data_IF_514247578889
#
_entry.id   IF_514247578889
#
_cell.length_a   1.000
_cell.length_b   1.000
_cell.length_c   1.000
_cell.angle_alpha   90.00
_cell.angle_beta   90.00
_cell.angle_gamma   90.00
#
_symmetry.space_group_name_H-M   'P 1'
#
loop_
_entity.id
_entity.type
_entity.pdbx_description
1 polymer ?
#
# COMPACT_ATOMS: atom_id res chain seq x y z
N UNK A 1 36.49 0.34 -12.56
CA UNK A 1 35.79 0.11 -13.66
C UNK A 1 34.45 0.48 -13.84
N UNK A 2 33.89 1.18 -14.29
CA UNK A 2 32.50 1.30 -14.73
C UNK A 2 31.85 0.54 -16.21
N UNK A 3 30.58 0.50 -15.41
CA UNK A 3 30.16 -0.70 -16.86
C UNK A 3 28.44 -0.28 -17.19
N UNK A 4 28.18 0.08 -17.59
CA UNK A 4 26.82 1.14 -18.22
C UNK A 4 25.30 0.24 -17.78
N UNK A 5 24.44 1.33 -17.59
CA UNK A 5 22.91 1.75 -17.71
C UNK A 5 22.70 1.43 -19.41
N UNK A 6 22.06 0.53 -19.61
CA UNK A 6 21.05 0.56 -20.96
C UNK A 6 19.84 0.66 -21.23
N UNK A 7 19.46 1.84 -21.56
CA UNK A 7 18.12 1.93 -22.02
C UNK A 7 17.89 1.48 -22.99
N UNK A 8 16.70 0.30 -23.03
CA UNK A 8 15.57 0.59 -24.12
C UNK A 8 14.23 -0.47 -22.90
N UNK A 9 13.10 0.25 -23.36
CA UNK A 9 12.51 0.59 -24.12
C UNK A 9 11.20 1.02 -24.39
N UNK A 10 10.75 1.73 -24.93
CA UNK A 10 9.44 2.89 -25.19
C UNK A 10 8.48 1.77 -25.87
N UNK A 11 7.71 1.79 -25.81
CA UNK A 11 6.12 1.78 -26.71
C UNK A 11 5.58 0.78 -26.16
N UNK A 12 4.41 0.46 -25.32
CA UNK A 12 3.44 0.01 -25.40
C UNK A 12 2.29 0.24 -24.39
N UNK A 13 1.43 1.57 -24.37
CA UNK A 13 0.02 1.87 -23.99
C UNK A 13 -1.02 2.61 -24.85
N UNK A 14 -1.00 1.73 -25.60
CA UNK A 14 -2.41 2.41 -26.59
C UNK A 14 -2.98 0.80 -26.98
N UNK A 15 -3.72 -0.12 -26.73
CA UNK A 15 -4.18 -1.16 -27.50
C UNK A 15 -5.43 -1.09 -26.19
N UNK A 16 -6.44 -0.42 -26.56
CA UNK A 16 -7.87 -0.40 -27.09
C UNK A 16 -8.90 0.94 -27.24
N UNK A 17 -8.49 1.67 -27.98
CA UNK A 17 -9.08 2.30 -28.80
C UNK A 17 -8.28 2.93 -30.25
N UNK A 18 -8.60 2.76 -31.32
CA UNK A 18 -8.22 2.17 -32.40
C UNK A 18 -9.19 4.20 -33.24
N UNK A 19 -8.20 4.91 -32.87
CA UNK A 19 -8.71 6.27 -33.58
C UNK A 19 -6.56 6.47 -34.06
N UNK A 20 -6.74 6.58 -35.60
CA UNK A 20 -6.30 6.86 -36.71
C UNK A 20 -5.21 7.64 -36.04
N UNK A 21 -3.82 7.11 -36.33
CA UNK A 21 -2.59 8.08 -36.03
C UNK A 21 -2.21 9.35 -37.15
N UNK A 22 -3.58 9.93 -37.57
CA UNK A 22 -3.36 10.88 -38.25
C UNK A 22 -3.52 12.48 -37.75
N UNK A 23 -4.70 12.51 -36.96
CA UNK A 23 -5.08 13.21 -35.77
C UNK A 23 -4.60 14.04 -34.78
N UNK A 24 -3.28 13.36 -34.09
CA UNK A 24 -2.66 13.51 -32.91
C UNK A 24 -1.97 14.81 -33.24
N UNK A 25 -1.23 15.00 -34.46
CA UNK A 25 -0.13 15.93 -34.56
C UNK A 25 -1.08 17.34 -34.65
N UNK A 26 -2.09 18.20 -34.42
CA UNK A 26 -2.98 19.73 -34.31
C UNK A 26 -2.97 20.03 -33.29
N UNK A 27 -3.00 19.72 -32.02
CA UNK A 27 -3.35 20.28 -31.26
C UNK A 27 -2.14 19.91 -30.00
N UNK A 28 -1.59 20.57 -29.66
CA UNK A 28 -0.73 21.26 -29.08
C UNK A 28 -1.39 21.54 -27.54
N UNK A 29 -2.06 20.35 -27.14
CA UNK A 29 -2.92 20.93 -25.71
C UNK A 29 -2.22 21.36 -24.57
N UNK A 30 -2.02 22.55 -23.85
CA UNK A 30 -1.26 22.35 -22.32
C UNK A 30 -1.79 21.11 -21.56
N UNK A 31 -0.92 20.17 -21.43
CA UNK A 31 -1.19 19.36 -20.93
C UNK A 31 -1.72 19.83 -19.43
N UNK A 32 -2.83 18.98 -19.27
CA UNK A 32 -3.34 19.43 -17.39
C UNK A 32 -2.30 18.89 -16.57
N UNK A 33 -1.92 19.80 -15.43
CA UNK A 33 -1.28 19.25 -14.39
C UNK A 33 -1.78 18.77 -12.93
N UNK A 34 -2.09 17.82 -12.74
CA UNK A 34 -2.94 17.45 -11.35
C UNK A 34 -1.66 18.06 -10.11
N UNK A 35 -2.48 19.10 -8.94
CA UNK A 35 -1.55 19.22 -8.08
C UNK A 35 -2.21 17.53 -7.39
N UNK A 36 -1.01 17.56 -6.34
CA UNK A 36 -0.26 16.04 -5.42
C UNK A 36 -1.92 15.92 -4.27
N UNK A 37 -2.71 17.09 -4.41
CA UNK A 37 -4.18 17.02 -3.45
C UNK A 37 -4.94 16.72 -4.50
N UNK A 38 -5.37 17.21 -5.37
CA UNK A 38 -6.45 17.26 -6.80
C UNK A 38 -5.96 15.17 -7.00
N UNK A 39 -4.65 15.00 -7.35
CA UNK A 39 -5.15 13.61 -7.60
C UNK A 39 -4.78 12.71 -6.92
N UNK A 40 -4.80 12.97 -5.39
CA UNK A 40 -5.53 11.87 -4.33
C UNK A 40 -7.02 11.79 -3.78
N UNK A 41 -7.54 13.27 -4.28
CA UNK A 41 -9.15 13.43 -4.31
C UNK A 41 -9.55 12.38 -5.62
N UNK A 42 -8.83 12.87 -7.07
CA UNK A 42 -9.02 11.59 -7.70
C UNK A 42 -8.95 10.27 -7.60
N UNK A 43 -7.91 9.93 -7.17
CA UNK A 43 -7.55 8.11 -6.73
C UNK A 43 -8.71 7.87 -6.30
N UNK A 44 -8.95 8.70 -4.83
CA UNK A 44 -9.97 8.35 -4.13
C UNK A 44 -11.60 8.12 -4.63
N UNK A 45 -11.73 9.39 -5.25
CA UNK A 45 -13.14 9.01 -5.90
C UNK A 45 -13.06 7.62 -6.81
N UNK A 46 -12.31 7.21 -8.00
CA UNK A 46 -11.61 6.73 -8.26
C UNK A 46 -12.09 5.16 -7.86
N UNK A 47 -11.43 5.19 -6.55
CA UNK A 47 -11.49 3.73 -6.02
C UNK A 47 -13.37 3.74 -5.40
N UNK A 48 -13.88 4.57 -4.71
CA UNK A 48 -15.16 4.52 -4.61
C UNK A 48 -15.95 4.20 -5.12
N UNK A 49 -15.91 4.94 -6.84
CA UNK A 49 -16.62 4.89 -7.91
C UNK A 49 -16.85 3.38 -8.61
N UNK A 50 -15.48 2.61 -7.96
CA UNK A 50 -15.24 1.60 -8.37
C UNK A 50 -15.88 0.43 -7.84
N UNK A 51 -15.43 0.63 -6.21
CA UNK A 51 -16.41 -0.16 -5.11
C UNK A 51 -18.06 -0.71 -5.27
N UNK A 52 -18.86 0.78 -5.60
CA UNK A 52 -19.86 0.74 -5.97
C UNK A 52 -20.01 0.49 -7.29
N UNK A 53 -19.40 0.58 -8.45
CA UNK A 53 -19.63 -0.26 -9.45
C UNK A 53 -19.34 -1.76 -9.82
N UNK A 54 -18.56 -2.31 -8.91
CA UNK A 54 -18.53 -3.75 -8.61
C UNK A 54 -19.41 -4.35 -7.79
N UNK A 55 -20.21 -3.64 -6.82
CA UNK A 55 -21.29 -4.06 -6.09
C UNK A 55 -22.51 -4.45 -6.63
N UNK A 56 -22.99 -3.50 -8.19
CA UNK A 56 -23.90 -3.48 -8.63
C UNK A 56 -23.64 -4.46 -9.93
N UNK A 57 -22.22 -4.27 -10.11
CA UNK A 57 -21.85 -5.25 -11.27
C UNK A 57 -22.04 -6.70 -10.52
N UNK A 58 -22.17 -7.21 -9.57
CA UNK A 58 -22.15 -8.42 -8.94
C UNK A 58 -23.36 -9.05 -8.74
N UNK A 59 -24.25 -7.92 -8.31
CA UNK A 59 -25.91 -8.19 -8.03
C UNK A 59 -26.73 -8.14 -9.30
N UNK A 60 -25.48 -7.70 -10.60
CA UNK A 60 -26.19 -7.73 -11.64
C UNK A 60 -26.04 -8.66 -12.99
N UNK A 61 -25.07 -9.62 -12.30
CA UNK A 61 -24.64 -10.77 -12.83
C UNK A 61 -23.54 -10.34 -13.84
N UNK A 62 -22.95 -9.08 -13.89
CA UNK A 62 -22.07 -8.86 -14.92
C UNK A 62 -20.30 -8.58 -14.64
N UNK A 63 -19.21 -8.61 -15.86
CA UNK A 63 -18.06 -9.15 -15.46
C UNK A 63 -17.32 -7.75 -15.04
N UNK A 64 -16.36 -7.88 -14.33
CA UNK A 64 -15.50 -7.24 -13.45
C UNK A 64 -14.77 -6.19 -14.48
N UNK A 65 -14.42 -4.73 -14.15
CA UNK A 65 -13.47 -4.44 -15.19
C UNK A 65 -12.34 -3.94 -14.25
N UNK A 66 -11.04 -4.16 -15.00
CA UNK A 66 -9.82 -3.66 -14.77
C UNK A 66 -10.50 -2.19 -13.88
N UNK A 67 -9.24 -1.88 -13.20
CA UNK A 67 -8.86 -0.60 -12.29
C UNK A 67 -8.73 0.46 -13.68
N UNK A 68 -7.64 0.30 -14.58
CA UNK A 68 -8.22 1.07 -15.35
C UNK A 68 -8.92 1.03 -16.56
N UNK A 69 -9.58 0.01 -16.85
CA UNK A 69 -10.59 0.29 -17.83
C UNK A 69 -11.68 1.20 -17.02
N UNK A 70 -12.07 0.72 -15.80
CA UNK A 70 -12.88 1.79 -14.76
C UNK A 70 -13.00 3.26 -14.63
N UNK A 71 -11.61 3.21 -14.74
CA UNK A 71 -10.66 4.57 -14.69
C UNK A 71 -11.37 5.13 -16.16
N UNK A 72 -11.32 4.78 -17.32
CA UNK A 72 -11.83 5.23 -17.82
C UNK A 72 -13.60 5.66 -18.08
N UNK A 73 -14.10 4.40 -17.68
CA UNK A 73 -15.53 4.20 -17.43
C UNK A 73 -16.08 5.56 -16.84
N UNK A 74 -15.30 5.80 -15.39
CA UNK A 74 -15.30 6.90 -14.28
C UNK A 74 -15.32 8.54 -15.06
N UNK A 75 -14.31 8.56 -15.95
CA UNK A 75 -13.99 9.69 -16.55
C UNK A 75 -15.06 9.88 -17.69
N UNK A 76 -15.46 8.87 -17.77
CA UNK A 76 -16.74 8.92 -19.25
C UNK A 76 -18.20 9.42 -18.54
N UNK A 77 -18.33 8.57 -17.37
CA UNK A 77 -19.69 9.23 -16.71
C UNK A 77 -19.32 10.91 -16.00
N UNK A 78 -18.23 11.25 -15.57
CA UNK A 78 -18.15 12.04 -15.08
C UNK A 78 -18.26 13.54 -15.98
N UNK A 79 -17.59 13.52 -17.19
CA UNK A 79 -17.25 14.70 -18.19
C UNK A 79 -17.97 14.18 -19.30
N UNK A 80 -18.00 12.80 -20.03
CA UNK A 80 -18.77 12.82 -21.15
C UNK A 80 -18.26 13.31 -22.40
N UNK A 81 -17.30 13.84 -22.73
CA UNK A 81 -16.83 14.29 -23.46
C UNK A 81 -15.64 13.56 -23.73
N UNK A 82 -14.86 12.99 -25.05
CA UNK A 82 -13.80 12.47 -25.04
C UNK A 82 -12.72 13.41 -24.87
N UNK A 83 -12.28 14.17 -25.81
CA UNK A 83 -11.10 15.20 -25.58
C UNK A 83 -10.88 15.60 -23.88
N UNK A 84 -12.09 15.64 -22.98
CA UNK A 84 -11.78 15.46 -21.81
C UNK A 84 -11.31 15.07 -20.58
N UNK A 85 -11.74 13.92 -21.37
CA UNK A 85 -11.31 12.17 -20.88
C UNK A 85 -9.80 11.76 -21.25
N UNK A 86 -9.53 12.04 -22.24
CA UNK A 86 -7.95 12.01 -22.65
C UNK A 86 -7.22 12.46 -22.12
N UNK A 87 -7.32 13.95 -22.03
CA UNK A 87 -6.95 15.17 -21.25
C UNK A 87 -6.90 14.44 -19.54
N UNK A 88 -7.62 14.46 -18.85
CA UNK A 88 -8.02 13.73 -17.28
C UNK A 88 -6.97 12.46 -17.38
N UNK A 89 -7.24 11.60 -18.00
CA UNK A 89 -6.29 10.13 -18.48
C UNK A 89 -4.79 10.84 -18.23
N UNK A 90 -4.64 11.39 -19.37
CA UNK A 90 -2.99 11.81 -19.60
C UNK A 90 -2.81 12.42 -18.30
N UNK A 91 -3.27 13.55 -17.18
CA UNK A 91 -3.12 13.99 -16.42
C UNK A 91 -2.65 13.22 -14.98
N UNK A 92 -3.67 12.28 -15.03
CA UNK A 92 -3.48 11.61 -13.86
C UNK A 92 -2.62 10.22 -13.87
N UNK A 93 -1.98 9.93 -15.04
CA UNK A 93 -0.82 9.00 -15.71
C UNK A 93 0.03 9.57 -15.44
N UNK A 94 0.26 11.36 -15.56
CA UNK A 94 1.63 11.98 -15.45
C UNK A 94 1.63 12.10 -14.25
N UNK A 95 0.23 12.60 -13.05
CA UNK A 95 0.28 12.80 -11.61
C UNK A 95 1.13 11.50 -10.82
N UNK A 96 0.54 10.19 -11.65
CA UNK A 96 0.94 8.91 -11.24
C UNK A 96 2.74 9.10 -10.97
N UNK A 97 3.27 9.08 -12.52
CA UNK A 97 4.60 9.09 -12.50
C UNK A 97 5.16 10.47 -11.81
N UNK A 98 4.80 11.13 -11.70
CA UNK A 98 5.24 12.42 -11.03
C UNK A 98 5.32 11.81 -9.65
N UNK A 99 4.51 11.65 -8.84
CA UNK A 99 4.29 11.51 -7.26
C UNK A 99 4.52 9.97 -6.97
N UNK A 100 4.44 9.33 -7.21
CA UNK A 100 4.67 7.61 -6.95
C UNK A 100 6.29 7.44 -6.22
N UNK A 101 7.42 8.20 -6.47
CA UNK A 101 8.22 7.96 -5.72
C UNK A 101 8.61 8.32 -4.24
N UNK A 102 7.49 9.45 -4.20
CA UNK A 102 7.23 9.90 -2.53
C UNK A 102 6.00 9.63 -1.84
N UNK A 103 5.02 9.20 -2.46
CA UNK A 103 3.89 8.92 -1.85
C UNK A 103 3.46 7.43 -2.13
N UNK A 104 3.68 6.44 -1.40
CA UNK A 104 2.78 5.05 -1.67
C UNK A 104 1.57 5.03 -1.90
N UNK A 105 0.74 5.65 -1.50
CA UNK A 105 -0.74 5.60 -1.66
C UNK A 105 -0.73 5.82 -3.50
N UNK A 106 -0.12 6.70 -4.17
CA UNK A 106 0.05 6.81 -5.65
C UNK A 106 0.55 5.75 -6.28
N UNK A 107 1.81 5.07 -5.58
CA UNK A 107 2.75 4.11 -6.02
C UNK A 107 1.88 2.67 -6.34
N UNK A 108 0.74 2.25 -5.38
CA UNK A 108 0.05 1.49 -5.77
C UNK A 108 -1.22 1.66 -6.00
N UNK A 109 -1.55 2.90 -6.50
CA UNK A 109 -2.73 3.19 -7.05
C UNK A 109 -2.31 2.98 -8.87
N UNK A 110 -0.86 3.66 -9.69
CA UNK A 110 0.02 3.43 -10.19
C UNK A 110 0.28 1.60 -10.81
N UNK A 111 0.39 1.02 -9.66
CA UNK A 111 0.70 -0.58 -9.34
C UNK A 111 -0.50 -1.59 -9.82
N UNK A 112 -2.06 -1.37 -9.56
CA UNK A 112 -3.05 -1.48 -10.08
C UNK A 112 -3.13 -0.95 -11.11
N UNK A 113 -3.37 0.41 -11.68
CA UNK A 113 -3.68 0.48 -13.51
C UNK A 113 -2.69 -0.19 -14.07
N UNK A 114 -1.61 -1.07 -13.88
CA UNK A 114 -0.89 -1.46 -15.07
C UNK A 114 -0.69 -3.14 -14.79
N UNK A 115 -1.61 -3.45 -13.96
CA UNK A 115 -2.21 -5.17 -13.04
C UNK A 115 -0.83 -5.94 -13.04
N UNK A 116 -0.18 -5.16 -12.08
CA UNK A 116 1.12 -5.45 -11.17
C UNK A 116 1.10 -5.47 -9.74
N UNK A 117 -0.07 -4.74 -9.21
CA UNK A 117 -0.70 -5.31 -8.26
C UNK A 117 -1.99 -5.45 -7.83
N UNK A 118 -2.78 -6.42 -6.95
CA UNK A 118 -4.26 -6.67 -6.87
C UNK A 118 -4.61 -5.11 -6.59
N UNK A 119 -6.44 -4.85 -6.90
CA UNK A 119 -6.74 -4.11 -6.23
C UNK A 119 -7.34 -3.89 -4.42
N UNK A 120 -7.10 -5.35 -3.85
CA UNK A 120 -7.62 -5.81 -2.62
C UNK A 120 -6.49 -5.18 -2.01
N UNK A 121 -4.85 -5.27 -2.39
CA UNK A 121 -3.55 -4.41 -1.61
C UNK A 121 -3.88 -3.14 -0.82
N UNK A 122 -4.73 -2.23 -1.33
CA UNK A 122 -5.16 -0.73 -0.75
C UNK A 122 -5.88 -1.70 0.05
N UNK A 123 -6.35 -2.31 0.75
CA UNK A 123 -7.14 -2.53 2.03
C UNK A 123 -5.96 -3.07 2.94
N UNK A 124 -4.68 -3.85 2.87
CA UNK A 124 -3.62 -4.58 3.50
C UNK A 124 -3.14 -2.90 3.50
N UNK A 125 -2.94 -2.11 2.84
CA UNK A 125 -2.23 -0.67 3.14
C UNK A 125 -2.77 0.13 4.23
N UNK A 126 -4.11 -0.01 4.28
CA UNK A 126 -5.45 0.99 5.21
C UNK A 126 -5.08 0.00 6.33
N UNK A 127 -5.01 -0.74 6.53
CA UNK A 127 -4.53 -2.16 7.80
C UNK A 127 -3.32 -1.82 8.46
N UNK A 128 -2.38 -1.66 7.50
CA UNK A 128 -0.96 -1.26 8.43
C UNK A 128 -1.04 -0.07 8.55
N UNK A 129 -1.41 1.15 7.93
CA UNK A 129 -1.72 2.79 8.57
C UNK A 129 -2.68 2.47 10.12
N UNK A 130 -3.49 1.92 10.12
CA UNK A 130 -4.38 1.41 10.76
C UNK A 130 -3.91 0.87 12.39
N UNK A 131 -2.78 -0.15 12.21
CA UNK A 131 -1.92 -0.96 13.15
C UNK A 131 -0.60 -0.12 13.25
N UNK A 132 -0.06 1.02 12.94
CA UNK A 132 0.73 1.70 12.77
C UNK A 132 0.18 2.49 13.98
N UNK A 133 -0.68 3.15 13.92
CA UNK A 133 -1.67 3.91 14.72
C UNK A 133 -1.97 3.99 16.33
N UNK A 134 -2.49 2.03 15.60
CA UNK A 134 -2.72 1.13 17.39
C UNK A 134 -1.85 1.02 18.20
N UNK A 135 -0.54 0.64 17.41
CA UNK A 135 0.69 0.89 18.50
C UNK A 135 1.61 1.35 18.83
N UNK A 136 1.13 2.26 18.01
CA UNK A 136 1.69 3.92 19.03
C UNK A 136 0.87 4.29 19.77
N UNK A 137 -0.74 4.04 19.76
CA UNK A 137 -1.33 4.62 20.61
C UNK A 137 -1.13 3.43 21.79
N UNK A 138 -1.15 2.52 21.87
CA UNK A 138 -1.01 1.43 22.76
C UNK A 138 0.52 1.62 23.65
N UNK A 139 1.63 1.56 23.07
CA UNK A 139 2.86 1.99 23.64
C UNK A 139 2.84 3.50 24.05
N UNK A 140 2.32 4.72 23.97
CA UNK A 140 1.92 5.84 25.12
C UNK A 140 0.84 5.49 26.02
N UNK A 141 -0.30 4.48 26.05
CA UNK A 141 -0.44 4.06 27.30
C UNK A 141 -0.06 3.01 28.22
N UNK A 142 0.85 2.50 27.26
CA UNK A 142 1.57 1.73 28.70
C UNK A 142 2.83 2.64 29.41
N UNK A 143 3.53 3.44 28.42
CA UNK A 143 4.81 4.81 29.01
C UNK A 143 4.13 6.15 29.89
N UNK A 144 2.27 5.88 29.71
CA UNK A 144 1.94 6.80 30.64
C UNK A 144 0.38 6.54 31.40
N UNK A 145 0.58 5.27 32.35
CA UNK A 145 -0.51 4.94 32.69
C UNK A 145 -1.62 5.46 33.69
N UNK A 146 -0.88 7.26 34.40
CA UNK A 146 -1.87 7.29 35.56
C UNK A 146 -2.34 8.52 34.23
N UNK A 147 -1.90 9.00 32.84
CA UNK A 147 -2.01 9.87 32.00
C UNK A 147 -4.10 9.49 31.85
N UNK A 148 -4.92 10.18 31.62
CA UNK A 148 -6.13 9.92 30.98
C UNK A 148 -6.37 9.80 29.64
N UNK A 149 -7.33 8.87 29.10
CA UNK A 149 -7.85 8.42 27.39
C UNK A 149 -7.80 9.59 26.74
N UNK A 150 -8.04 11.23 27.59
CA UNK A 150 -8.18 12.42 26.44
C UNK A 150 -6.54 12.72 26.32
N UNK A 151 -6.13 12.87 26.89
CA UNK A 151 -4.80 13.34 27.16
C UNK A 151 -3.80 12.26 26.14
N UNK A 152 -4.18 10.98 25.91
CA UNK A 152 -3.10 10.06 25.30
C UNK A 152 -3.58 10.30 24.25
N UNK A 153 -4.94 10.53 23.83
CA UNK A 153 -5.91 10.71 22.41
C UNK A 153 -4.86 11.94 21.58
N UNK A 154 -4.84 12.91 22.70
CA UNK A 154 -3.98 14.05 22.06
C UNK A 154 -2.73 13.89 22.08
N UNK A 155 -1.88 13.28 22.85
CA UNK A 155 -0.59 13.08 22.27
C UNK A 155 -0.80 12.20 20.94
N UNK A 156 -1.46 11.05 21.29
CA UNK A 156 -0.99 10.62 20.07
C UNK A 156 -1.67 11.40 18.08
N UNK A 157 -2.78 12.46 18.74
CA UNK A 157 -2.83 13.30 17.18
C UNK A 157 -1.46 14.09 16.99
N UNK A 158 -0.58 14.87 18.24
CA UNK A 158 0.37 15.42 18.33
C UNK A 158 1.67 14.59 17.42
N UNK A 159 2.08 13.42 17.53
CA UNK A 159 2.68 12.41 16.68
C UNK A 159 2.42 12.20 15.87
N UNK A 160 1.52 11.87 15.27
CA UNK A 160 0.88 11.57 14.02
C UNK A 160 1.02 12.74 12.81
N UNK A 161 0.70 13.83 13.41
CA UNK A 161 1.16 15.25 12.69
C UNK A 161 2.65 15.93 12.90
N UNK A 162 3.19 15.31 13.39
CA UNK A 162 4.58 15.75 13.86
C UNK A 162 5.54 14.62 13.59
N UNK A 163 6.41 14.15 14.69
CA UNK A 163 7.56 13.58 15.35
C UNK A 163 7.33 12.65 15.97
N UNK A 164 7.65 11.26 15.63
CA UNK A 164 8.14 10.05 16.61
C UNK A 164 9.54 9.63 17.43
N UNK A 165 9.64 9.13 18.03
CA UNK A 165 11.18 9.04 18.59
C UNK A 165 11.52 7.33 17.66
N UNK A 166 12.85 7.37 17.54
CA UNK A 166 13.33 6.24 17.10
C UNK A 166 12.64 4.86 17.72
N UNK A 167 13.20 5.49 19.22
CA UNK A 167 12.88 3.87 20.17
C UNK A 167 11.21 3.18 20.05
N UNK A 168 10.55 4.61 19.76
CA UNK A 168 8.90 3.94 19.33
C UNK A 168 8.29 3.36 18.19
N UNK A 169 9.60 4.16 17.12
CA UNK A 169 9.68 3.29 15.98
C UNK A 169 10.19 1.89 15.61
N UNK A 170 10.99 1.59 16.39
CA UNK A 170 11.96 0.04 17.00
C UNK A 170 10.61 -1.05 17.41
N UNK A 171 10.06 -0.62 18.16
CA UNK A 171 9.19 -0.88 19.10
C UNK A 171 8.30 -1.90 18.52
N UNK A 172 7.28 -0.76 17.77
CA UNK A 172 6.11 -0.56 16.48
C UNK A 172 6.77 -1.41 15.31
N UNK A 173 8.24 -1.59 14.51
CA UNK A 173 8.29 -2.28 13.62
C UNK A 173 8.59 -3.64 14.45
N UNK A 174 9.42 -4.05 15.68
CA UNK A 174 9.87 -5.24 16.02
C UNK A 174 8.16 -6.05 16.68
N UNK A 175 6.83 -5.28 16.87
CA UNK A 175 6.32 -6.10 16.84
C UNK A 175 5.73 -6.29 15.91
N UNK A 176 5.20 -5.61 14.23
CA UNK A 176 4.41 -6.04 13.60
C UNK A 176 5.57 -6.82 12.68
N UNK A 177 6.45 -7.12 12.63
CA UNK A 177 7.65 -7.94 11.38
C UNK A 177 7.81 -8.65 11.87
N UNK A 178 8.84 -10.23 11.56
CA UNK A 178 9.46 -10.59 12.30
C UNK A 178 11.05 -10.39 12.00
N UNK A 179 12.02 -10.81 12.51
CA UNK A 179 13.15 -9.99 13.12
C UNK A 179 13.77 -9.77 11.74
N UNK A 180 14.36 -10.85 10.86
CA UNK A 180 14.70 -10.15 9.57
C UNK A 180 14.26 -9.34 8.77
N UNK A 181 12.94 -9.09 8.67
CA UNK A 181 12.39 -7.99 8.23
C UNK A 181 12.03 -6.33 8.92
N UNK A 182 12.49 -6.76 10.38
CA UNK A 182 12.28 -5.67 11.43
C UNK A 182 14.01 -5.35 10.90
N UNK A 183 15.10 -5.53 11.22
CA UNK A 183 16.18 -5.62 11.38
C UNK A 183 16.52 -4.39 9.40
N UNK A 184 15.89 -5.06 8.26
CA UNK A 184 16.25 -4.23 7.01
C UNK A 184 15.36 -2.80 7.58
N UNK A 185 13.65 -3.17 7.72
CA UNK A 185 13.31 -1.80 8.18
C UNK A 185 14.10 -0.68 9.00
N UNK A 186 14.21 -1.36 10.00
CA UNK A 186 14.97 -0.15 11.28
C UNK A 186 16.46 0.48 10.29
N UNK A 187 17.14 -0.74 9.58
CA UNK A 187 18.30 0.06 9.07
C UNK A 187 17.84 0.98 7.76
N UNK A 188 16.71 0.97 7.09
CA UNK A 188 16.35 1.75 6.52
C UNK A 188 15.80 3.29 7.21
N UNK A 189 14.99 3.26 8.05
CA UNK A 189 14.68 4.30 8.72
C UNK A 189 15.89 5.33 9.59
N UNK A 190 17.23 4.44 9.91
CA UNK A 190 18.56 5.08 10.25
C UNK A 190 18.29 6.43 9.30
N UNK A 191 18.40 6.06 7.85
CA UNK A 191 18.88 6.95 7.14
C UNK A 191 17.90 9.13 7.10
N UNK A 192 16.72 8.24 7.55
CA UNK A 192 15.78 9.18 7.83
C UNK A 192 15.44 10.01 8.97
N UNK A 193 16.31 9.36 10.23
CA UNK A 193 16.51 10.43 11.66
C UNK A 193 17.04 11.76 11.58
N UNK A 194 16.57 12.40 12.01
CA UNK A 194 17.08 14.38 12.55
C UNK A 194 17.12 14.05 13.98
N UNK A 195 18.52 14.49 14.41
CA UNK A 195 18.64 14.74 15.81
C UNK A 195 18.63 16.12 16.24
N UNK A 196 18.07 16.21 17.53
CA UNK A 196 18.15 17.55 18.24
C UNK A 196 18.96 18.55 17.68
N UNK A 197 19.28 19.60 17.81
CA UNK A 197 20.26 20.47 17.50
C UNK A 197 20.07 21.12 18.88
N UNK A 198 21.19 21.13 19.38
CA UNK A 198 22.09 21.73 20.98
C UNK A 198 21.31 23.53 21.07
N UNK A 199 20.26 23.81 21.20
CA UNK A 199 20.44 24.88 21.27
C UNK A 199 19.61 25.28 22.98
N UNK A 200 20.43 24.58 23.94
CA UNK A 200 20.56 24.12 25.86
C UNK A 200 19.99 25.91 26.08
N UNK A 201 20.57 27.15 25.53
CA UNK A 201 21.06 28.44 26.02
C UNK A 201 19.50 28.88 26.39
N UNK A 202 18.60 28.75 25.90
CA UNK A 202 17.22 29.47 25.71
C UNK A 202 15.87 29.37 26.52
N UNK A 203 16.25 28.35 27.17
CA UNK A 203 14.98 27.72 27.96
C UNK A 203 14.86 27.41 29.46
N UNK A 204 16.05 28.34 29.76
CA UNK A 204 16.51 28.59 31.54
C UNK A 204 15.01 28.72 32.34
N UNK A 205 14.10 28.96 32.02
CA UNK A 205 12.99 29.52 32.94
C UNK A 205 12.27 28.46 33.94
N UNK A 206 12.67 28.38 34.60
CA UNK A 206 12.12 27.12 35.97
C UNK A 206 11.58 26.01 35.26
N UNK A 207 12.35 25.27 35.54
CA UNK A 207 12.45 23.85 35.47
C UNK A 207 13.45 23.55 36.52
N UNK A 208 12.94 22.07 37.32
CA UNK A 208 13.90 20.99 38.00
C UNK A 208 14.81 20.93 37.62
N UNK A 209 15.59 20.09 38.54
CA UNK A 209 16.88 19.09 37.73
C UNK A 209 16.84 18.23 36.92
N UNK A 210 15.33 17.54 37.36
CA UNK A 210 15.45 16.24 37.18
C UNK A 210 14.32 16.56 35.46
N UNK A 211 13.72 17.68 35.60
CA UNK A 211 12.98 18.05 34.51
C UNK A 211 13.85 18.34 33.32
N UNK A 212 14.82 18.91 33.88
CA UNK A 212 15.79 19.25 32.77
C UNK A 212 16.88 18.08 32.68
N UNK A 213 17.48 17.40 33.57
CA UNK A 213 17.49 16.10 32.56
C UNK A 213 16.88 15.35 31.71
N UNK A 214 15.64 15.29 32.07
CA UNK A 214 14.57 14.39 31.00
C UNK A 214 14.26 15.31 29.50
N UNK A 215 14.60 16.35 29.50
CA UNK A 215 14.22 17.17 28.67
C UNK A 215 15.77 17.49 27.77
N UNK A 216 16.62 17.50 28.77
CA UNK A 216 18.18 17.05 27.79
C UNK A 216 18.46 15.38 26.63
N UNK A 217 17.82 14.44 27.76
CA UNK A 217 17.90 13.63 27.19
C UNK A 217 17.12 13.29 26.09
N UNK A 218 15.87 14.04 26.07
CA UNK A 218 14.64 13.98 25.03
C UNK A 218 15.67 14.46 23.75
N UNK A 219 15.67 15.44 23.95
CA UNK A 219 16.65 16.44 22.89
C UNK A 219 17.91 16.05 21.76
N UNK A 220 18.22 14.74 22.48
CA UNK A 220 19.41 14.20 21.98
C UNK A 220 18.89 13.22 21.14
N UNK A 221 17.21 12.64 21.58
CA UNK A 221 16.75 11.34 20.61
C UNK A 221 17.06 11.52 19.60
N UNK A 222 17.05 10.35 18.65
CA UNK A 222 16.50 10.77 17.05
C UNK A 222 15.42 10.30 17.04
N UNK A 223 14.80 11.22 15.91
CA UNK A 223 13.34 11.34 15.47
C UNK A 223 13.22 11.54 14.36
N UNK A 224 11.53 10.97 13.83
CA UNK A 224 11.57 10.85 11.85
C UNK A 224 10.12 11.42 12.11
N UNK A 225 9.60 12.25 10.92
CA UNK A 225 8.11 12.49 10.85
C UNK A 225 7.45 11.30 10.87
N UNK A 226 6.16 11.28 11.46
CA UNK A 226 5.45 10.25 11.48
C UNK A 226 5.00 9.87 10.01
N UNK A 227 4.55 10.47 9.28
CA UNK A 227 4.23 10.78 7.64
C UNK A 227 5.59 9.36 7.23
N UNK A 228 6.61 10.17 7.00
CA UNK A 228 7.79 9.60 6.52
C UNK A 228 7.87 7.96 7.33
N UNK A 229 8.05 7.64 8.24
CA UNK A 229 7.74 6.31 9.11
C UNK A 229 6.87 5.45 8.59
N UNK A 230 5.44 6.11 8.38
CA UNK A 230 4.65 5.59 7.86
C UNK A 230 4.89 4.98 6.46
N UNK A 231 5.28 6.08 5.70
CA UNK A 231 5.86 5.99 4.08
C UNK A 231 6.38 5.03 4.30
N UNK A 232 8.10 4.46 4.45
CA UNK A 232 8.88 3.72 4.68
C UNK A 232 7.96 2.23 4.70
N UNK A 233 7.60 2.04 6.02
CA UNK A 233 6.94 0.51 6.28
C UNK A 233 5.80 0.12 5.02
N UNK A 234 5.17 1.44 4.63
CA UNK A 234 4.35 1.13 3.39
C UNK A 234 5.14 0.62 1.92
N UNK A 235 5.68 1.40 1.97
CA UNK A 235 7.02 1.08 0.50
C UNK A 235 7.72 -0.46 1.20
N UNK A 236 8.03 -0.79 2.02
CA UNK A 236 8.80 -1.74 2.02
C UNK A 236 7.64 -2.73 1.83
N UNK A 237 6.29 -2.82 2.46
CA UNK A 237 4.93 -3.68 2.06
C UNK A 237 4.85 -3.99 0.90
N UNK A 238 4.85 -3.16 0.06
CA UNK A 238 4.97 -2.74 -1.23
C UNK A 238 5.68 -3.78 -2.32
N UNK A 239 7.18 -3.29 -1.85
CA UNK A 239 8.25 -3.94 -2.57
C UNK A 239 8.00 -5.42 -2.16
N UNK A 240 7.69 -5.87 -1.27
CA UNK A 240 7.40 -7.29 -0.59
C UNK A 240 6.18 -7.88 -1.59
N UNK A 241 5.17 -7.42 -1.72
CA UNK A 241 4.30 -7.91 -2.70
C UNK A 241 4.37 -7.94 -3.86
N UNK A 242 5.18 -6.77 -4.26
CA UNK A 242 5.85 -6.91 -5.87
C UNK A 242 6.73 -8.48 -5.94
N UNK A 243 7.54 -8.03 -5.40
CA UNK A 243 8.69 -9.65 -5.08
C UNK A 243 7.37 -10.66 -5.07
N UNK A 244 6.40 -10.94 -4.07
CA UNK A 244 5.94 -12.02 -4.27
C UNK A 244 5.09 -12.39 -5.86
N UNK A 245 4.57 -11.21 -6.42
CA UNK A 245 3.63 -11.42 -7.63
C UNK A 245 4.36 -11.34 -8.90
N UNK A 246 5.57 -11.03 -8.93
CA UNK A 246 6.67 -10.85 -9.97
C UNK A 246 6.48 -11.74 -11.12
N UNK A 247 6.65 -13.35 -10.63
CA UNK A 247 6.47 -14.44 -11.18
C UNK A 247 5.29 -14.60 -11.96
N UNK A 248 4.15 -14.49 -11.01
CA UNK A 248 2.79 -14.68 -12.00
C UNK A 248 2.37 -13.22 -12.57
N UNK A 249 2.68 -12.24 -12.41
CA UNK A 249 2.46 -10.91 -13.26
C UNK A 249 3.25 -11.46 -14.80
N UNK A 250 4.72 -12.37 -14.55
CA UNK A 250 5.29 -12.21 -15.68
C UNK A 250 4.58 -13.35 -16.47
N UNK A 251 3.79 -14.57 -15.79
CA UNK A 251 3.29 -15.43 -16.56
C UNK A 251 1.66 -15.00 -17.09
N UNK A 252 1.10 -13.70 -16.53
CA UNK A 252 -0.38 -13.70 -16.40
C UNK A 252 -0.16 -12.37 -18.14
N UNK A 253 1.33 -11.62 -17.97
CA UNK A 253 1.55 -10.89 -19.09
C UNK A 253 2.11 -11.74 -20.31
N UNK A 254 2.42 -13.36 -20.04
CA UNK A 254 2.14 -13.93 -21.88
C UNK A 254 1.01 -14.39 -22.17
N UNK A 255 -0.17 -14.70 -21.21
CA UNK A 255 -1.31 -15.38 -21.66
C UNK A 255 -2.38 -14.53 -22.48
N UNK A 256 -2.39 -13.07 -21.36
CA UNK A 256 -2.66 -11.85 -21.80
C UNK A 256 -2.02 -11.47 -23.46
N UNK A 257 -2.78 -11.92 -23.91
CA UNK A 257 -2.16 -11.28 -25.45
C UNK A 257 -2.61 -10.14 -25.81
N UNK A 258 -3.65 -9.43 -25.66
CA UNK A 258 -4.26 -7.85 -26.19
C UNK A 258 -3.61 -6.92 -24.97
N UNK A 259 -3.28 -7.39 -23.87
CA UNK A 259 -2.33 -6.81 -22.87
C UNK A 259 -3.72 -5.67 -22.19
N UNK A 260 -4.83 -6.28 -22.02
CA UNK A 260 -5.63 -5.31 -21.90
C UNK A 260 -6.27 -5.66 -20.40
N UNK A 261 -5.51 -6.47 -19.65
CA UNK A 261 -5.74 -7.17 -18.03
C UNK A 261 -6.77 -8.03 -18.02
N UNK A 262 -6.91 -8.75 -18.83
CA UNK A 262 -8.05 -9.14 -18.69
C UNK A 262 -8.00 -10.66 -19.62
N UNK A 263 -8.11 -12.07 -18.89
CA UNK A 263 -8.21 -13.05 -19.26
C UNK A 263 -9.02 -13.66 -20.02
N UNK A 264 -9.41 -14.45 -20.80
CA UNK A 264 -10.56 -15.41 -21.18
C UNK A 264 -10.77 -17.02 -20.60
N UNK A 265 -11.34 -17.99 -20.95
CA UNK A 265 -11.20 -19.12 -20.37
C UNK A 265 -10.19 -19.64 -20.86
N UNK A 266 -9.45 -20.30 -21.76
CA UNK A 266 -8.53 -20.41 -22.74
C UNK A 266 -7.02 -19.74 -22.43
N UNK A 267 -6.99 -18.77 -22.46
CA UNK A 267 -6.03 -18.28 -21.56
C UNK A 267 -5.90 -18.08 -19.75
N UNK A 268 -6.67 -17.91 -19.21
CA UNK A 268 -6.76 -18.85 -17.86
C UNK A 268 -6.80 -20.18 -17.87
N UNK A 269 -6.62 -21.44 -18.80
CA UNK A 269 -5.99 -22.37 -18.59
C UNK A 269 -4.82 -22.68 -19.10
N UNK A 270 -4.42 -21.86 -20.16
CA UNK A 270 -2.64 -21.80 -20.30
C UNK A 270 -2.55 -21.30 -18.91
N UNK A 271 -2.74 -19.82 -18.51
CA UNK A 271 -2.29 -19.65 -17.04
C UNK A 271 -2.32 -20.91 -16.05
N UNK A 272 -2.92 -21.50 -15.33
CA UNK A 272 -3.28 -22.66 -14.92
C UNK A 272 -2.39 -23.66 -14.52
N UNK A 273 -2.05 -24.00 -16.29
CA UNK A 273 -0.94 -24.97 -16.69
C UNK A 273 0.34 -24.33 -16.55
N UNK A 274 0.86 -23.50 -16.71
CA UNK A 274 1.94 -22.52 -16.63
C UNK A 274 2.36 -22.29 -15.32
N UNK A 275 1.40 -22.24 -14.31
CA UNK A 275 1.64 -22.48 -12.66
C UNK A 275 1.86 -23.48 -12.47
N UNK A 276 1.22 -24.81 -12.68
CA UNK A 276 1.58 -26.06 -12.34
C UNK A 276 0.38 -26.46 -11.02
N UNK A 277 -0.96 -25.73 -11.60
CA UNK A 277 -1.82 -25.60 -10.71
C UNK A 277 -2.94 -26.73 -10.90
N UNK A 278 -3.14 -26.97 -11.81
CA UNK A 278 -3.88 -27.94 -12.27
C UNK A 278 -3.56 -29.60 -12.60
N UNK A 279 -4.61 -29.82 -11.95
CA UNK A 279 -4.14 -31.97 -11.39
C UNK A 279 -4.77 -32.66 -12.79
N UNK A 280 -6.37 -32.18 -12.74
CA UNK A 280 -7.28 -32.41 -13.39
C UNK A 280 -8.21 -31.49 -14.28
N UNK A 281 -9.05 -32.21 -15.11
CA UNK A 281 -9.78 -30.66 -15.96
C UNK A 281 -10.87 -30.59 -14.78
N UNK A 282 -11.57 -31.77 -14.10
CA UNK A 282 -12.61 -31.07 -12.96
C UNK A 282 -12.05 -30.27 -12.52
N UNK A 283 -10.65 -29.85 -11.98
CA UNK A 283 -10.06 -28.94 -11.14
C UNK A 283 -10.40 -27.61 -11.99
N UNK A 284 -9.85 -27.41 -13.08
CA UNK A 284 -10.32 -26.13 -13.79
C UNK A 284 -11.28 -25.44 -13.88
N UNK A 285 -12.33 -26.86 -13.97
CA UNK A 285 -13.95 -26.26 -14.39
C UNK A 285 -14.38 -26.25 -13.02
N UNK A 286 -13.93 -26.16 -11.72
CA UNK A 286 -13.94 -25.61 -10.75
C UNK A 286 -13.71 -24.43 -10.31
N UNK A 287 -12.89 -24.20 -10.55
CA UNK A 287 -12.09 -22.68 -10.51
C UNK A 287 -12.95 -21.73 -11.52
N UNK A 288 -12.84 -21.88 -12.88
CA UNK A 288 -13.62 -21.34 -13.89
C UNK A 288 -14.81 -20.86 -13.04
N UNK A 289 -15.87 -21.86 -12.32
CA UNK A 289 -17.08 -21.67 -11.98
C UNK A 289 -17.17 -20.49 -10.53
N UNK A 290 -15.75 -20.92 -9.55
CA UNK A 290 -15.60 -19.64 -9.19
C UNK A 290 -15.01 -18.52 -9.23
N UNK A 291 -14.83 -18.29 -10.30
CA UNK A 291 -13.72 -17.18 -10.74
C UNK A 291 -14.71 -16.06 -12.13
N UNK A 292 -15.71 -16.78 -12.19
CA UNK A 292 -16.19 -16.36 -13.57
C UNK A 292 -17.42 -17.18 -13.76
N UNK A 293 -18.63 -17.67 -13.21
CA UNK A 293 -19.35 -18.41 -12.72
C UNK A 293 -20.78 -18.55 -13.88
N UNK A 294 -20.66 -17.01 -14.49
CA UNK A 294 -21.94 -16.84 -15.63
C UNK A 294 -20.76 -16.66 -17.07
N UNK A 295 -20.02 -17.26 -16.98
CA UNK A 295 -18.79 -17.45 -19.08
C UNK A 295 -18.94 -16.11 -19.11
N UNK A 296 -18.64 -14.95 -18.70
CA UNK A 296 -18.15 -14.22 -19.45
C UNK A 296 -17.25 -13.47 -20.14
N UNK A 297 -16.47 -14.71 -19.96
CA UNK A 297 -15.45 -15.02 -20.40
C UNK A 297 -14.10 -13.88 -20.26
N UNK A 298 -14.11 -13.15 -19.25
CA UNK A 298 -13.66 -11.91 -18.77
C UNK A 298 -13.11 -11.86 -16.96
N UNK A 299 -11.80 -12.03 -17.14
CA UNK A 299 -11.34 -12.71 -15.58
C UNK A 299 -10.31 -11.80 -15.73
N UNK A 300 -10.46 -10.92 -14.53
CA UNK A 300 -9.22 -9.76 -14.43
C UNK A 300 -8.20 -10.50 -13.46
N UNK A 301 -7.08 -10.27 -14.00
CA UNK A 301 -5.92 -9.56 -12.96
C UNK A 301 -6.15 -9.68 -11.30
N UNK A 302 -6.66 -9.29 -11.04
CA UNK A 302 -7.53 -8.59 -9.51
C UNK A 302 -7.64 -10.08 -9.07
N UNK A 303 -8.77 -10.57 -9.90
CA UNK A 303 -9.59 -11.96 -9.48
C UNK A 303 -8.82 -12.89 -9.38
N UNK A 304 -7.67 -13.13 -9.92
CA UNK A 304 -6.81 -14.35 -10.36
C UNK A 304 -6.01 -14.38 -8.90
N UNK A 305 -5.66 -13.03 -8.65
CA UNK A 305 -4.78 -13.35 -7.54
C UNK A 305 -5.64 -13.48 -6.27
N UNK A 306 -7.04 -13.09 -6.05
CA UNK A 306 -8.01 -13.25 -5.00
C UNK A 306 -8.33 -14.78 -5.36
N UNK A 307 -8.51 -15.30 -6.31
CA UNK A 307 -9.14 -16.76 -6.22
C UNK A 307 -7.57 -17.62 -5.78
N UNK A 308 -6.37 -16.97 -6.50
CA UNK A 308 -5.41 -17.86 -6.29
C UNK A 308 -4.65 -18.11 -4.38
N UNK A 309 -5.30 -16.69 -4.02
CA UNK A 309 -4.65 -16.86 -2.10
C UNK A 309 -5.67 -17.44 -1.56
N UNK A 310 -6.80 -17.74 -2.22
CA UNK A 310 -7.76 -18.95 -1.33
C UNK A 310 -7.97 -20.35 -1.40
N UNK A 311 -6.72 -20.80 -2.78
CA UNK A 311 -6.84 -22.05 -3.37
C UNK A 311 -5.42 -22.64 -2.68
N UNK A 312 -4.89 -21.86 -1.39
CA UNK A 312 -3.71 -21.95 -0.97
C UNK A 312 -2.50 -22.07 -1.84
N UNK A 313 -2.57 -20.90 -2.36
CA UNK A 313 -0.69 -20.46 -2.97
C UNK A 313 0.10 -20.31 -2.37
N UNK A 314 0.95 -21.70 -1.87
CA UNK A 314 2.26 -21.99 -1.43
C UNK A 314 2.18 -21.59 0.06
N UNK A 315 3.22 -22.00 0.68
CA UNK A 315 3.41 -21.64 2.13
C UNK A 315 3.65 -20.74 2.71
N UNK A 316 3.83 -19.79 1.82
CA UNK A 316 4.38 -18.08 1.52
C UNK A 316 3.12 -16.91 2.06
N UNK A 317 2.00 -17.25 1.51
CA UNK A 317 0.91 -16.77 1.82
C UNK A 317 0.67 -16.46 3.73
N UNK A 318 1.07 -17.34 4.62
CA UNK A 318 1.16 -17.59 5.94
C UNK A 318 1.59 -16.57 6.61
N UNK A 319 2.78 -15.43 5.87
CA UNK A 319 3.25 -14.47 6.93
C UNK A 319 2.34 -13.49 6.56
N UNK A 320 1.50 -13.41 5.46
CA UNK A 320 1.29 -12.05 5.00
C UNK A 320 0.04 -11.81 5.30
N UNK A 321 -0.57 -13.14 5.32
CA UNK A 321 -1.48 -13.50 6.18
C UNK A 321 -1.69 -13.84 7.26
N UNK A 322 -0.45 -13.97 8.41
CA UNK A 322 -0.42 -13.68 10.02
C UNK A 322 -0.81 -11.98 10.28
N UNK A 323 -0.35 -11.49 9.57
CA UNK A 323 -0.94 -9.65 9.69
C UNK A 323 -2.67 -9.93 9.49
N UNK A 324 -2.64 -10.17 8.58
CA UNK A 324 -3.99 -9.93 8.37
C UNK A 324 -5.00 -10.81 9.35
N UNK A 325 -4.81 -11.80 9.96
CA UNK A 325 -5.45 -13.19 10.91
C UNK A 325 -5.23 -12.70 12.36
N UNK A 326 -4.00 -11.84 12.83
CA UNK A 326 -3.71 -11.87 14.25
C UNK A 326 -3.98 -9.97 14.62
N UNK A 327 -4.79 -9.84 13.30
CA UNK A 327 -5.15 -8.23 13.49
C UNK A 327 -6.94 -8.50 13.60
N UNK A 328 -7.30 -9.53 13.05
CA UNK A 328 -8.63 -9.92 13.05
C UNK A 328 -9.16 -10.42 14.08
N UNK A 329 -8.70 -11.28 14.99
CA UNK A 329 -8.86 -11.75 15.99
C UNK A 329 -8.65 -10.51 17.31
N UNK A 330 -9.89 -9.81 18.07
CA UNK A 330 -9.90 -9.69 18.84
C UNK A 330 -9.45 -9.94 20.24
N UNK A 331 -8.24 -9.96 20.08
CA UNK A 331 -7.08 -10.21 21.40
C UNK A 331 -5.80 -9.05 21.58
N UNK A 332 -5.49 -8.25 21.45
CA UNK A 332 -4.56 -7.03 21.51
C UNK A 332 -5.20 -6.41 22.56
N UNK A 333 -5.54 -6.38 23.81
CA UNK A 333 -5.85 -5.65 25.10
C UNK A 333 -4.69 -6.27 26.03
N UNK A 334 -4.02 -7.29 26.29
CA UNK A 334 -3.71 -7.79 27.58
C UNK A 334 -1.87 -7.98 27.48
N UNK A 335 -1.68 -8.91 26.40
CA UNK A 335 -0.28 -8.72 26.57
C UNK A 335 0.80 -8.24 26.61
N UNK A 336 0.67 -7.04 25.77
CA UNK A 336 1.72 -5.76 25.56
C UNK A 336 1.87 -4.81 27.32
N UNK A 337 0.52 -4.45 27.51
CA UNK A 337 0.14 -3.72 28.57
C UNK A 337 1.16 -4.82 30.00
N UNK A 338 1.27 -5.91 30.02
CA UNK A 338 1.55 -6.72 30.82
C UNK A 338 3.53 -6.96 30.56
N UNK A 339 4.08 -6.75 29.31
CA UNK A 339 5.36 -7.25 29.15
C UNK A 339 5.96 -5.84 29.00
N UNK A 340 4.88 -4.40 29.08
CA UNK A 340 5.77 -3.36 29.04
C UNK A 340 6.08 -2.73 31.09
N UNK A 341 4.79 -3.24 31.64
CA UNK A 341 4.99 -3.85 33.21
C UNK A 341 6.71 -4.31 33.54
N UNK A 342 6.93 -5.37 32.89
CA UNK A 342 7.62 -6.56 33.40
C UNK A 342 9.04 -6.14 32.98
N UNK A 343 9.59 -4.73 31.45
CA UNK A 343 10.33 -4.21 31.69
C UNK A 343 10.46 -3.15 32.45
N UNK A 344 9.26 -2.59 32.90
CA UNK A 344 9.78 -1.39 33.57
C UNK A 344 9.93 -1.96 35.25
N UNK A 345 9.26 -3.12 35.34
CA UNK A 345 9.94 -3.78 37.05
C UNK A 345 10.79 -4.26 36.67
N UNK A 346 11.73 -4.66 36.16
CA UNK A 346 12.98 -4.71 35.87
C UNK A 346 14.04 -4.24 35.89
N UNK A 347 13.93 -2.65 35.13
CA UNK A 347 14.83 -1.76 35.45
C UNK A 347 14.38 -1.03 36.77
N UNK A 348 13.39 -0.79 37.26
CA UNK A 348 13.35 -0.66 38.94
C UNK A 348 13.98 -1.35 40.09
N UNK A 349 14.70 -2.51 39.58
CA UNK A 349 14.85 -3.37 40.81
C UNK A 349 16.37 -3.85 39.99
N UNK A 350 17.37 -3.09 39.73
CA UNK A 350 18.54 -2.95 39.10
C UNK A 350 19.79 -1.84 39.91
N UNK A 351 18.39 -0.64 40.70
CA UNK A 351 18.97 0.30 41.03
C UNK A 351 18.70 0.24 42.64
#
# INVERSE_FOLDING_TARGET
>A
MFFPCSDVSRDNITSNICLQQKDLERFAFEIRTLTLRQLKETIEEIYNSKENFDKKYQEAQLPRETMEQHMYSFLNQKYGLKNIIIEWATAIINGVRKYSKEYNDIAVFGKILRNECDEEFRFVQKQVKKTTKDLLNMYLKGKYPYKNTQEIKQMLEQKIQGWIFAEECIDIINYMYNKEDAEILIENLKYNYKYGKNNILLQKKNLTKEEFEKLKQEKSQAKIEFYLFQNIILDYQLKCHEAHLNNFVLLFRQVDRDQNGVINENEFNELLFKMGILKDELDLQNLLNQIDPFNKQQVTFSQCITLFSQVNFNKYIVLFFKIYILINQEQITDEFGNKMSYIQKIQNNII
#
